data_IF_253569599636
#
_entry.id   IF_253569599636
#
_cell.length_a   1.000
_cell.length_b   1.000
_cell.length_c   1.000
_cell.angle_alpha   90.00
_cell.angle_beta   90.00
_cell.angle_gamma   90.00
#
_symmetry.space_group_name_H-M   'P 1'
#
loop_
_entity.id
_entity.type
_entity.pdbx_description
1 polymer ?
#
# COMPACT_ATOMS: atom_id res chain seq x y z
N UNK A 1 61.50 34.33 6.33
CA UNK A 1 61.30 34.53 7.54
C UNK A 1 60.51 32.90 7.62
N UNK A 2 61.10 32.00 8.11
CA UNK A 2 60.11 30.73 7.87
C UNK A 2 59.54 30.31 9.47
N UNK A 3 58.50 29.43 9.80
CA UNK A 3 57.93 29.21 10.72
C UNK A 3 57.65 29.48 11.99
N UNK A 4 55.99 29.88 11.88
CA UNK A 4 55.45 29.69 13.46
C UNK A 4 53.61 29.31 13.14
N UNK A 5 53.42 28.53 12.09
CA UNK A 5 51.67 29.06 11.97
C UNK A 5 50.97 27.54 12.32
N UNK A 6 51.99 26.80 12.30
CA UNK A 6 51.25 25.18 12.26
C UNK A 6 51.19 24.47 13.81
N UNK A 7 51.16 25.30 14.85
CA UNK A 7 50.80 24.63 15.99
C UNK A 7 49.50 24.99 16.92
N UNK A 8 48.95 25.96 16.11
CA UNK A 8 48.01 27.16 16.66
C UNK A 8 46.75 25.70 16.68
N UNK A 9 46.16 25.23 15.26
CA UNK A 9 45.07 24.64 15.08
C UNK A 9 44.69 23.43 15.58
N UNK A 10 45.57 22.58 16.36
CA UNK A 10 46.03 21.05 16.88
C UNK A 10 45.28 21.47 18.23
N UNK A 11 45.63 22.87 18.97
CA UNK A 11 45.41 22.88 20.53
C UNK A 11 44.31 23.41 20.29
N UNK A 12 43.57 23.95 19.63
CA UNK A 12 42.50 25.31 19.66
C UNK A 12 40.93 23.82 19.17
N UNK A 13 41.53 22.75 18.49
CA UNK A 13 40.98 21.66 18.31
C UNK A 13 40.54 20.73 19.27
N UNK A 14 41.59 20.34 20.32
CA UNK A 14 41.40 19.69 21.41
C UNK A 14 40.80 20.39 22.38
N UNK A 15 40.69 21.86 22.39
CA UNK A 15 40.07 22.69 23.45
C UNK A 15 38.80 22.67 23.81
N UNK A 16 38.26 22.98 22.41
CA UNK A 16 37.08 23.29 21.62
C UNK A 16 36.20 21.06 21.79
N UNK A 17 36.72 20.36 22.00
CA UNK A 17 36.43 19.07 22.43
C UNK A 17 36.42 18.85 23.50
N UNK A 18 37.09 19.12 24.33
CA UNK A 18 37.03 18.97 25.96
C UNK A 18 36.05 20.12 26.42
N UNK A 19 35.36 20.82 25.78
CA UNK A 19 34.27 21.73 26.33
C UNK A 19 32.97 21.43 25.96
N UNK A 20 32.96 20.78 24.39
CA UNK A 20 32.23 20.09 23.76
C UNK A 20 31.56 19.02 25.01
N UNK A 21 32.82 18.01 25.20
CA UNK A 21 32.56 16.80 26.24
C UNK A 21 32.30 17.32 27.33
N UNK A 22 32.62 18.28 28.04
CA UNK A 22 32.23 18.74 29.24
C UNK A 22 31.03 19.15 29.70
N UNK A 23 30.19 19.66 28.54
CA UNK A 23 28.94 20.33 28.93
C UNK A 23 27.83 19.18 28.59
N UNK A 24 28.17 18.42 27.50
CA UNK A 24 27.48 16.74 27.17
C UNK A 24 27.42 16.29 28.59
N UNK A 25 28.05 16.18 29.23
CA UNK A 25 28.60 15.05 30.56
C UNK A 25 27.95 15.67 31.64
N UNK A 26 27.96 16.79 32.26
CA UNK A 26 28.01 17.72 33.52
C UNK A 26 27.24 18.53 34.09
N UNK A 27 26.20 18.87 32.87
CA UNK A 27 25.49 20.22 33.55
C UNK A 27 25.57 21.60 33.92
N UNK A 28 26.95 21.78 33.80
CA UNK A 28 27.45 22.66 34.89
C UNK A 28 27.58 24.22 33.83
N UNK A 29 27.36 25.28 34.79
CA UNK A 29 27.67 26.29 33.94
C UNK A 29 29.05 26.53 33.31
N UNK A 30 29.32 27.08 31.91
CA UNK A 30 30.30 27.21 31.34
C UNK A 30 31.28 27.85 32.28
N UNK A 31 32.59 27.20 32.85
CA UNK A 31 33.25 28.24 33.06
C UNK A 31 34.11 29.38 32.13
N UNK A 32 34.58 30.93 32.79
CA UNK A 32 35.10 31.41 32.30
C UNK A 32 36.39 30.71 31.34
N UNK A 33 36.44 31.45 29.79
CA UNK A 33 37.73 31.18 29.37
C UNK A 33 37.74 31.97 28.68
N UNK A 34 38.38 33.09 28.87
CA UNK A 34 39.46 34.47 28.45
C UNK A 34 40.83 34.04 27.75
N UNK A 35 41.29 34.28 26.86
CA UNK A 35 41.89 33.85 25.51
C UNK A 35 42.70 34.88 25.32
N UNK A 36 41.79 36.39 24.89
CA UNK A 36 41.99 37.40 24.08
C UNK A 36 42.09 38.28 25.64
N UNK A 37 41.01 38.03 26.57
CA UNK A 37 40.89 39.21 27.60
C UNK A 37 41.38 39.37 28.84
N UNK A 38 42.90 39.57 29.03
CA UNK A 38 43.64 40.13 30.31
C UNK A 38 43.94 38.53 30.97
N UNK A 39 44.97 38.33 31.95
CA UNK A 39 46.01 37.03 32.76
C UNK A 39 45.04 36.14 33.27
N UNK A 40 44.88 35.20 32.59
CA UNK A 40 44.14 34.07 33.07
C UNK A 40 43.65 33.80 34.77
N UNK A 41 43.39 34.94 35.30
CA UNK A 41 42.83 35.76 36.73
C UNK A 41 41.48 34.80 37.18
N UNK A 42 40.77 34.54 35.68
CA UNK A 42 39.34 34.23 35.99
C UNK A 42 38.78 32.54 35.53
N UNK A 43 39.52 32.28 35.17
CA UNK A 43 39.58 30.70 34.86
C UNK A 43 38.51 30.12 35.31
N UNK A 44 38.22 30.12 36.62
CA UNK A 44 37.71 29.11 37.75
C UNK A 44 35.94 29.81 38.14
N UNK A 45 35.90 31.37 37.84
CA UNK A 45 34.67 31.61 37.75
C UNK A 45 33.59 31.19 36.87
N UNK A 46 32.03 31.33 37.44
CA UNK A 46 31.21 30.92 36.36
C UNK A 46 30.73 31.99 35.34
N UNK A 47 30.95 31.58 33.99
CA UNK A 47 30.70 32.33 33.08
C UNK A 47 29.04 32.80 33.02
N UNK A 48 29.04 34.24 32.95
CA UNK A 48 26.96 34.36 32.39
C UNK A 48 26.46 34.66 31.26
N UNK A 49 27.54 35.54 30.41
CA UNK A 49 27.89 35.39 28.78
C UNK A 49 28.61 34.93 28.15
N UNK A 50 28.08 34.57 26.58
CA UNK A 50 28.91 33.73 25.64
C UNK A 50 29.64 35.16 24.72
N UNK A 51 30.54 35.12 23.90
CA UNK A 51 30.95 35.46 23.15
C UNK A 51 31.16 34.93 21.93
N UNK A 52 29.74 34.77 20.56
CA UNK A 52 30.11 33.89 19.36
C UNK A 52 31.31 34.47 18.37
N UNK A 53 31.90 35.50 18.50
CA UNK A 53 32.89 36.10 17.43
C UNK A 53 33.90 35.43 18.44
N UNK A 54 34.46 35.94 19.24
CA UNK A 54 35.53 35.25 20.54
C UNK A 54 35.50 33.61 20.53
N UNK A 55 34.10 33.21 20.60
CA UNK A 55 33.82 31.60 21.10
C UNK A 55 34.23 30.76 22.00
N UNK A 56 34.28 32.44 23.23
CA UNK A 56 34.62 32.34 24.63
C UNK A 56 33.12 32.84 25.67
N UNK A 57 33.59 31.85 26.10
CA UNK A 57 32.53 32.03 27.50
C UNK A 57 33.08 33.35 28.91
N UNK A 58 32.26 34.02 29.34
CA UNK A 58 32.48 35.34 29.71
C UNK A 58 32.13 35.52 31.30
N UNK A 59 32.93 35.86 32.51
CA UNK A 59 32.01 36.03 33.75
C UNK A 59 31.90 37.34 33.61
N UNK A 60 31.07 37.94 34.73
CA UNK A 60 30.94 39.18 34.63
C UNK A 60 31.79 40.37 34.42
N UNK A 61 33.07 39.93 35.28
CA UNK A 61 34.11 41.38 35.04
C UNK A 61 34.76 40.61 33.81
N UNK A 62 34.85 39.62 32.62
CA UNK A 62 35.34 39.59 31.81
C UNK A 62 34.56 40.11 30.65
N UNK A 63 33.49 40.07 30.88
CA UNK A 63 32.44 40.52 30.02
C UNK A 63 32.49 42.39 30.04
N UNK A 64 32.30 42.80 31.15
CA UNK A 64 32.69 44.09 31.10
C UNK A 64 34.15 44.58 31.02
N UNK A 65 35.21 44.59 30.59
CA UNK A 65 36.58 44.25 30.19
C UNK A 65 36.55 44.18 28.51
N UNK A 66 35.55 43.21 28.12
CA UNK A 66 35.75 42.81 26.79
C UNK A 66 34.59 44.12 26.03
N UNK A 67 33.07 44.44 26.88
CA UNK A 67 32.87 45.64 26.17
C UNK A 67 33.64 46.96 26.39
N UNK A 68 34.71 47.12 27.41
CA UNK A 68 35.62 48.19 27.28
C UNK A 68 36.60 48.44 26.02
N UNK A 69 37.10 46.95 25.76
CA UNK A 69 38.41 47.01 24.95
C UNK A 69 37.97 47.57 23.31
N UNK A 70 38.69 48.48 22.94
CA UNK A 70 38.33 49.31 21.84
C UNK A 70 37.92 48.44 20.39
N UNK A 71 39.51 46.79 20.82
CA UNK A 71 38.92 45.79 19.93
C UNK A 71 38.16 45.06 19.84
N UNK A 72 37.18 45.15 20.86
CA UNK A 72 36.18 43.52 21.23
C UNK A 72 34.74 44.34 21.76
N UNK A 73 34.93 45.70 22.01
CA UNK A 73 33.63 46.36 22.36
C UNK A 73 32.31 46.18 20.95
N UNK A 74 32.60 45.86 20.09
CA UNK A 74 31.76 45.77 18.58
C UNK A 74 31.18 44.30 18.41
N UNK A 75 31.55 43.03 19.65
CA UNK A 75 31.13 41.99 19.87
C UNK A 75 30.06 41.61 20.45
N UNK A 76 28.97 41.05 19.69
CA UNK A 76 28.03 40.54 20.62
C UNK A 76 27.82 39.73 21.59
N UNK A 77 27.42 40.00 22.75
CA UNK A 77 27.29 38.77 23.73
C UNK A 77 25.79 38.34 23.97
N UNK A 78 25.51 37.24 24.37
CA UNK A 78 24.12 36.84 24.85
C UNK A 78 24.73 35.75 26.06
N UNK A 79 23.68 35.34 26.81
CA UNK A 79 23.45 34.99 27.95
C UNK A 79 23.71 33.63 27.81
N UNK A 80 24.21 32.50 28.35
CA UNK A 80 24.77 31.56 28.69
C UNK A 80 23.40 30.75 28.99
N UNK A 81 22.31 31.23 29.10
CA UNK A 81 20.98 30.51 29.13
C UNK A 81 20.38 30.43 27.99
N UNK A 82 20.41 31.30 27.15
CA UNK A 82 20.10 31.68 26.06
C UNK A 82 20.89 30.70 25.07
N UNK A 83 22.29 31.29 25.24
CA UNK A 83 23.36 30.16 24.22
C UNK A 83 22.49 28.49 24.77
N UNK A 84 22.28 27.79 25.86
CA UNK A 84 22.28 26.89 25.62
C UNK A 84 20.92 26.61 24.90
N UNK A 85 19.73 26.99 25.14
CA UNK A 85 18.86 27.07 24.49
C UNK A 85 18.50 26.69 22.89
N UNK A 86 19.64 26.90 21.94
CA UNK A 86 19.99 27.21 21.02
C UNK A 86 20.00 25.70 20.46
N UNK A 87 19.67 25.24 19.41
CA UNK A 87 19.84 23.61 18.63
C UNK A 87 21.37 23.73 18.53
N UNK A 88 21.80 22.52 18.92
CA UNK A 88 23.35 22.25 18.13
C UNK A 88 23.88 22.50 17.02
N UNK A 89 22.64 22.69 15.94
CA UNK A 89 23.50 22.93 14.58
C UNK A 89 23.91 24.52 14.24
N UNK A 90 23.24 25.23 15.27
CA UNK A 90 23.43 26.66 14.92
C UNK A 90 24.25 26.90 16.02
N UNK A 91 25.03 26.66 16.99
CA UNK A 91 26.14 26.84 18.30
C UNK A 91 27.09 25.84 17.16
N UNK A 92 27.39 25.07 16.45
CA UNK A 92 28.08 24.90 15.62
C UNK A 92 29.00 25.76 14.45
N UNK A 93 28.02 26.49 14.10
CA UNK A 93 28.53 27.85 13.35
C UNK A 93 29.17 28.63 13.48
N UNK A 94 30.38 28.37 13.26
CA UNK A 94 31.36 29.43 13.28
C UNK A 94 31.56 30.80 12.97
N UNK A 95 31.41 32.30 13.55
CA UNK A 95 31.56 33.21 13.56
C UNK A 95 32.74 34.17 12.43
N UNK A 96 33.52 33.28 12.42
CA UNK A 96 35.01 33.25 12.02
C UNK A 96 35.55 32.48 10.98
N UNK A 97 36.25 33.23 9.68
CA UNK A 97 36.54 32.53 9.18
C UNK A 97 37.71 31.54 8.59
N UNK A 98 37.54 30.63 8.54
CA UNK A 98 38.37 29.57 8.28
C UNK A 98 39.88 29.57 7.61
N UNK A 99 40.34 30.63 6.94
CA UNK A 99 41.14 30.85 6.02
C UNK A 99 41.71 32.09 6.58
N UNK A 100 41.11 32.86 6.83
CA UNK A 100 41.50 34.21 7.66
C UNK A 100 42.03 34.77 9.24
N UNK A 101 41.13 33.58 10.23
CA UNK A 101 41.00 34.04 11.30
C UNK A 101 40.25 35.90 11.17
N UNK A 102 39.01 35.80 10.81
CA UNK A 102 38.42 37.47 10.17
C UNK A 102 37.15 36.99 10.73
N UNK A 103 35.92 37.51 10.99
CA UNK A 103 34.70 37.59 10.89
C UNK A 103 34.43 37.57 9.96
N UNK A 104 33.31 36.69 9.70
CA UNK A 104 32.35 36.55 8.27
C UNK A 104 31.27 37.51 8.85
N UNK A 105 31.54 38.83 7.54
CA UNK A 105 30.99 39.96 7.86
C UNK A 105 30.03 40.14 6.36
N UNK A 106 30.28 39.50 5.19
CA UNK A 106 30.14 39.56 4.03
C UNK A 106 29.20 38.19 3.59
N UNK A 107 28.57 38.49 2.39
CA UNK A 107 27.77 37.24 1.66
C UNK A 107 27.88 37.63 0.36
N UNK A 108 28.73 36.88 -0.32
CA UNK A 108 28.81 36.63 -1.71
C UNK A 108 27.97 36.24 -2.62
N UNK A 109 27.06 36.93 -3.23
CA UNK A 109 26.06 36.03 -4.28
C UNK A 109 26.26 35.52 -5.04
N UNK A 110 27.54 36.00 -5.90
CA UNK A 110 27.92 34.57 -7.04
C UNK A 110 28.53 33.32 -6.46
N UNK A 111 29.01 34.04 -5.36
CA UNK A 111 29.52 31.98 -4.92
C UNK A 111 29.01 31.91 -4.03
N UNK A 112 27.54 31.77 -3.47
CA UNK A 112 26.90 31.78 -2.75
C UNK A 112 27.59 31.11 -0.82
N UNK A 113 28.43 31.97 -0.23
CA UNK A 113 29.85 31.96 0.16
C UNK A 113 29.33 32.96 1.56
N UNK A 114 29.60 32.68 2.58
CA UNK A 114 30.28 34.00 3.57
C UNK A 114 31.63 34.21 3.47
N UNK A 115 31.73 35.55 3.45
CA UNK A 115 33.63 36.03 3.44
C UNK A 115 33.67 37.08 4.62
N UNK A 116 34.71 36.46 5.09
CA UNK A 116 35.70 38.32 5.20
C UNK A 116 36.18 39.23 4.94
N UNK A 117 36.74 40.01 5.25
CA UNK A 117 37.11 41.40 5.12
C UNK A 117 38.33 41.06 3.79
N UNK A 118 39.21 40.06 4.32
CA UNK A 118 40.32 39.47 3.39
C UNK A 118 39.99 38.59 2.22
N UNK A 119 38.60 38.13 2.54
CA UNK A 119 38.30 36.92 1.38
C UNK A 119 37.55 38.14 0.52
N UNK A 120 37.36 39.40 0.63
CA UNK A 120 36.58 39.86 -0.32
C UNK A 120 38.43 40.16 -1.20
N UNK A 121 39.06 40.79 -0.70
CA UNK A 121 40.55 41.45 -1.55
C UNK A 121 41.00 39.94 -2.18
N UNK A 122 41.24 39.28 -1.80
CA UNK A 122 41.80 37.59 -2.10
C UNK A 122 41.70 37.01 -3.04
N UNK A 123 40.04 36.49 -2.78
CA UNK A 123 39.28 35.70 -3.58
C UNK A 123 38.12 36.25 -4.38
N UNK A 124 37.97 37.24 -3.68
CA UNK A 124 36.05 38.01 -4.15
C UNK A 124 36.03 39.29 -4.61
N UNK A 125 36.90 39.81 -5.10
CA UNK A 125 37.87 40.78 -5.66
C UNK A 125 36.92 41.40 -6.97
N UNK A 126 36.63 40.33 -7.67
CA UNK A 126 35.76 40.55 -8.98
C UNK A 126 34.42 40.29 -8.94
N UNK A 127 34.22 40.13 -7.65
CA UNK A 127 32.73 39.41 -7.17
C UNK A 127 31.62 40.62 -7.43
N UNK A 128 30.67 41.38 -8.43
CA UNK A 128 29.71 42.51 -8.29
C UNK A 128 28.79 42.55 -7.41
N UNK A 129 28.51 41.29 -6.76
CA UNK A 129 27.53 40.92 -5.87
C UNK A 129 27.77 40.63 -4.24
N UNK A 130 28.60 41.47 -3.54
CA UNK A 130 29.09 40.97 -2.35
C UNK A 130 28.34 42.22 -0.86
N UNK A 131 27.99 41.65 -0.32
CA UNK A 131 26.74 42.13 0.42
C UNK A 131 27.30 42.30 2.22
N UNK A 132 26.99 43.17 2.44
CA UNK A 132 27.15 43.18 3.91
C UNK A 132 26.11 42.83 5.04
N UNK A 133 26.15 41.46 6.02
CA UNK A 133 25.50 41.04 6.37
C UNK A 133 24.13 41.69 6.84
N UNK A 134 24.88 42.58 7.68
CA UNK A 134 24.16 43.60 8.73
C UNK A 134 23.32 44.31 7.64
N UNK A 135 23.69 44.65 6.87
CA UNK A 135 22.87 44.99 6.07
C UNK A 135 21.88 44.94 4.92
N UNK A 136 22.06 43.71 4.70
CA UNK A 136 21.41 42.06 4.25
C UNK A 136 20.11 42.25 5.25
N UNK A 137 20.51 41.98 6.45
CA UNK A 137 19.94 42.12 7.62
C UNK A 137 18.85 42.98 8.02
N UNK A 138 19.49 44.53 8.15
CA UNK A 138 18.80 46.15 8.65
C UNK A 138 17.13 45.50 7.93
N UNK A 139 17.14 45.29 6.24
CA UNK A 139 15.34 45.02 6.06
C UNK A 139 15.10 43.65 6.33
N UNK A 140 15.72 42.71 6.79
CA UNK A 140 15.25 41.60 7.64
C UNK A 140 15.11 41.52 8.94
N UNK A 141 14.72 42.85 9.16
CA UNK A 141 14.27 42.64 11.18
C UNK A 141 12.89 42.82 11.31
N UNK A 142 12.12 43.08 10.33
CA UNK A 142 10.48 42.87 10.13
C UNK A 142 10.32 41.70 9.38
N UNK A 143 11.38 40.80 8.92
CA UNK A 143 10.86 39.97 7.55
C UNK A 143 11.78 38.92 7.61
N UNK A 144 12.63 38.14 9.40
CA UNK A 144 12.92 37.41 9.96
C UNK A 144 11.76 36.40 10.59
N UNK A 145 11.06 37.38 10.97
CA UNK A 145 9.43 36.24 11.52
C UNK A 145 9.22 36.05 10.12
N UNK A 146 8.80 36.99 9.45
CA UNK A 146 8.11 36.58 7.90
C UNK A 146 8.25 34.74 7.43
N UNK A 147 10.12 35.19 7.16
CA UNK A 147 11.15 33.49 6.21
C UNK A 147 10.53 32.63 7.26
N UNK A 148 10.83 32.49 8.81
CA UNK A 148 10.92 31.71 10.07
C UNK A 148 9.01 31.06 9.90
N UNK A 149 8.02 32.17 9.67
CA UNK A 149 6.76 31.84 9.82
C UNK A 149 6.06 31.11 8.61
N UNK A 150 6.73 31.73 7.45
CA UNK A 150 6.39 31.44 6.13
C UNK A 150 6.70 29.15 6.23
N UNK A 151 8.31 29.13 6.83
CA UNK A 151 8.61 27.65 7.25
C UNK A 151 7.77 27.14 7.98
N UNK A 152 7.15 27.82 9.04
CA UNK A 152 6.40 27.17 9.89
C UNK A 152 5.07 26.95 9.68
N UNK A 153 4.78 27.86 8.72
CA UNK A 153 3.59 27.59 7.91
C UNK A 153 3.59 26.02 7.22
N UNK A 154 4.66 25.83 6.20
CA UNK A 154 4.51 25.11 5.47
C UNK A 154 4.71 23.72 6.10
N UNK A 155 5.45 23.44 7.16
CA UNK A 155 5.83 22.44 8.34
C UNK A 155 4.42 21.89 8.65
N UNK A 156 3.23 23.03 9.14
CA UNK A 156 2.07 22.80 9.76
C UNK A 156 1.43 22.33 8.67
N UNK A 157 1.20 22.85 7.71
CA UNK A 157 0.12 22.16 6.05
C UNK A 157 0.77 21.00 6.21
N UNK A 158 2.29 20.18 5.82
CA UNK A 158 2.62 19.09 5.71
C UNK A 158 2.48 18.23 6.84
N UNK A 159 2.20 18.85 7.93
CA UNK A 159 1.66 18.08 9.09
C UNK A 159 0.34 17.51 8.77
N UNK A 160 -0.47 18.50 8.73
CA UNK A 160 -1.68 18.41 8.57
C UNK A 160 -2.34 17.41 7.41
N UNK A 161 -1.40 17.69 6.11
CA UNK A 161 -1.70 16.42 4.86
C UNK A 161 -1.73 15.11 5.23
N UNK A 162 -0.14 14.89 6.22
CA UNK A 162 0.53 13.49 6.67
C UNK A 162 -0.64 13.23 7.36
N UNK A 163 -1.23 14.21 8.55
CA UNK A 163 -2.30 13.11 9.40
C UNK A 163 -3.82 12.94 8.77
N UNK A 164 -3.93 13.46 7.85
CA UNK A 164 -5.21 13.12 6.55
C UNK A 164 -4.60 11.57 6.13
N UNK A 165 -3.86 11.68 5.50
CA UNK A 165 -3.52 10.74 4.71
C UNK A 165 -3.44 9.28 5.49
N UNK A 166 -3.06 10.19 6.72
CA UNK A 166 -3.11 8.74 8.23
C UNK A 166 -4.18 8.68 8.45
N UNK A 167 -5.55 9.37 8.15
CA UNK A 167 -7.09 8.53 8.71
C UNK A 167 -7.12 8.11 7.32
N UNK A 168 -7.18 8.59 6.54
CA UNK A 168 -7.63 7.96 5.49
C UNK A 168 -7.17 6.83 5.05
N UNK A 169 -6.04 5.88 5.13
CA UNK A 169 -5.92 5.05 5.45
C UNK A 169 -6.02 3.77 6.14
N UNK A 170 -6.28 3.84 7.83
CA UNK A 170 -7.28 3.79 9.10
C UNK A 170 -8.89 3.40 8.47
N UNK A 171 -8.98 4.21 8.04
CA UNK A 171 -10.44 4.26 7.23
C UNK A 171 -10.83 3.47 6.22
N UNK A 172 -9.61 3.43 5.39
CA UNK A 172 -9.68 2.37 4.55
C UNK A 172 -9.22 0.57 5.11
N UNK A 173 -8.75 0.64 6.10
CA UNK A 173 -8.33 -0.91 6.53
C UNK A 173 -9.53 -0.98 7.23
N UNK A 174 -10.58 0.06 7.97
CA UNK A 174 -11.37 -0.44 8.44
C UNK A 174 -12.50 -0.83 7.41
N UNK A 175 -12.54 -0.19 6.68
CA UNK A 175 -13.56 -1.01 5.71
C UNK A 175 -13.22 -2.02 4.65
N UNK A 176 -12.15 -2.30 4.64
CA UNK A 176 -11.32 -4.21 4.23
C UNK A 176 -11.80 -4.92 5.34
N UNK A 177 -11.86 -4.84 6.69
CA UNK A 177 -12.00 -5.46 7.53
C UNK A 177 -13.73 -5.79 7.72
N UNK A 178 -14.52 -4.69 7.26
CA UNK A 178 -15.46 -4.81 7.09
C UNK A 178 -16.31 -5.64 5.57
N UNK A 179 -15.68 -5.24 4.70
CA UNK A 179 -15.85 -6.41 3.64
C UNK A 179 -15.68 -7.62 3.95
N UNK A 180 -14.82 -8.45 4.69
CA UNK A 180 -14.09 -9.57 4.73
C UNK A 180 -15.26 -10.08 5.86
N UNK A 181 -15.64 -9.02 6.82
CA UNK A 181 -17.14 -9.93 7.62
C UNK A 181 -17.98 -10.26 6.79
N UNK A 182 -18.46 -9.50 6.37
CA UNK A 182 -20.08 -9.31 5.02
C UNK A 182 -19.95 -10.71 3.65
N UNK A 183 -18.61 -10.38 3.35
CA UNK A 183 -17.67 -11.86 2.94
C UNK A 183 -18.65 -13.24 3.18
N UNK A 184 -17.39 -12.82 4.70
CA UNK A 184 -18.15 -14.71 5.37
C UNK A 184 -18.94 -14.49 5.98
N UNK A 185 -19.89 -13.61 5.96
CA UNK A 185 -21.35 -14.18 6.22
C UNK A 185 -22.17 -14.20 4.87
N UNK A 186 -22.20 -13.83 4.12
CA UNK A 186 -22.52 -14.53 2.83
C UNK A 186 -21.61 -15.53 2.45
N UNK A 187 -20.49 -16.12 1.97
CA UNK A 187 -20.48 -17.39 2.63
C UNK A 187 -21.19 -18.84 3.99
N UNK A 188 -21.44 -17.68 4.93
CA UNK A 188 -22.20 -18.54 5.34
C UNK A 188 -23.55 -19.24 5.16
N UNK A 189 -24.35 -17.68 4.53
CA UNK A 189 -25.64 -17.84 4.45
C UNK A 189 -25.83 -18.82 3.05
N UNK A 190 -24.78 -18.85 1.76
CA UNK A 190 -24.86 -19.70 0.66
C UNK A 190 -24.42 -20.94 1.11
N UNK A 191 -23.41 -21.28 2.12
CA UNK A 191 -23.61 -22.58 2.55
C UNK A 191 -24.85 -23.42 3.32
N UNK A 192 -25.59 -22.37 3.80
CA UNK A 192 -26.61 -22.57 4.44
C UNK A 192 -28.01 -22.90 3.69
N UNK A 193 -28.33 -22.17 2.43
CA UNK A 193 -28.89 -22.39 1.34
C UNK A 193 -28.73 -23.89 0.69
N UNK A 194 -27.45 -23.76 0.35
CA UNK A 194 -27.18 -25.42 -0.39
C UNK A 194 -27.58 -26.46 0.73
N UNK A 195 -27.38 -26.82 1.96
CA UNK A 195 -27.58 -27.78 3.00
C UNK A 195 -29.54 -27.62 3.07
N UNK A 196 -30.09 -26.32 2.96
CA UNK A 196 -30.94 -26.82 3.46
C UNK A 196 -31.94 -26.99 2.12
N UNK A 197 -31.84 -27.05 1.12
CA UNK A 197 -32.17 -27.90 -0.26
C UNK A 197 -31.55 -29.15 -0.12
N UNK A 198 -30.20 -29.54 0.55
CA UNK A 198 -29.94 -30.83 0.33
C UNK A 198 -30.89 -31.43 1.13
N UNK A 199 -31.16 -31.52 2.40
CA UNK A 199 -32.11 -31.85 3.60
C UNK A 199 -34.08 -31.74 2.67
N UNK A 200 -33.73 -30.81 2.26
CA UNK A 200 -35.46 -30.82 1.37
C UNK A 200 -35.84 -31.95 0.18
N UNK A 201 -34.42 -32.41 -0.37
CA UNK A 201 -34.15 -32.98 -1.58
C UNK A 201 -34.12 -34.42 -0.69
N UNK A 202 -33.42 -34.88 -0.03
CA UNK A 202 -33.39 -36.11 1.37
C UNK A 202 -34.69 -36.42 1.64
N UNK A 203 -35.64 -35.06 2.71
CA UNK A 203 -36.77 -35.74 2.59
C UNK A 203 -37.81 -36.08 1.69
N UNK A 204 -38.25 -35.18 1.00
CA UNK A 204 -39.17 -35.27 -0.67
C UNK A 204 -38.29 -36.82 -0.88
N UNK A 205 -37.35 -37.05 -0.99
CA UNK A 205 -36.99 -38.80 -1.50
C UNK A 205 -37.63 -40.03 -1.14
N UNK A 206 -36.73 -39.47 0.76
CA UNK A 206 -37.51 -40.41 1.01
C UNK A 206 -39.10 -40.97 1.43
N UNK A 207 -39.54 -39.77 1.60
CA UNK A 207 -41.05 -39.30 1.78
C UNK A 207 -41.66 -40.55 0.17
N UNK A 208 -40.55 -40.32 -0.86
CA UNK A 208 -40.99 -40.94 -2.06
C UNK A 208 -41.20 -42.77 -1.99
N UNK A 209 -39.94 -42.76 -1.34
CA UNK A 209 -39.68 -44.47 -1.18
C UNK A 209 -40.46 -45.18 -0.02
N UNK A 210 -41.22 -44.02 0.68
CA UNK A 210 -42.13 -44.38 1.75
C UNK A 210 -43.24 -45.10 1.33
N UNK A 211 -43.66 -44.08 0.37
CA UNK A 211 -44.74 -43.92 -0.39
C UNK A 211 -45.23 -45.66 -1.46
N UNK A 212 -43.91 -45.54 -1.79
CA UNK A 212 -44.09 -46.66 -2.39
C UNK A 212 -43.71 -47.75 -1.88
N UNK A 213 -42.98 -48.04 -0.79
CA UNK A 213 -43.26 -49.19 0.43
C UNK A 213 -44.81 -49.27 1.01
N UNK A 214 -45.31 -48.48 1.14
CA UNK A 214 -46.41 -49.05 1.73
C UNK A 214 -47.99 -49.09 0.59
N UNK A 215 -48.06 -48.82 -0.25
CA UNK A 215 -48.46 -48.80 -1.48
C UNK A 215 -48.11 -50.39 -1.66
N UNK A 216 -47.19 -50.54 -2.20
CA UNK A 216 -46.34 -52.28 -2.74
C UNK A 216 -47.12 -53.03 -1.66
N UNK A 217 -46.62 -52.88 -0.49
CA UNK A 217 -47.06 -53.53 0.56
C UNK A 217 -48.45 -54.10 1.54
N UNK A 218 -49.07 -52.56 1.07
CA UNK A 218 -50.79 -53.13 1.27
C UNK A 218 -51.06 -53.99 0.08
N UNK A 219 -50.43 -53.80 -0.90
CA UNK A 219 -51.03 -54.92 -2.06
C UNK A 219 -50.56 -56.05 -1.83
N UNK A 220 -49.11 -56.59 -1.27
CA UNK A 220 -49.32 -57.78 -0.53
C UNK A 220 -49.86 -57.99 0.41
N UNK A 221 -50.19 -57.42 1.35
CA UNK A 221 -50.85 -57.48 2.75
C UNK A 221 -52.37 -58.18 1.89
N UNK A 222 -52.73 -57.69 1.31
CA UNK A 222 -53.85 -57.92 0.71
C UNK A 222 -54.07 -59.26 0.14
N UNK A 223 -52.98 -59.99 -0.43
CA UNK A 223 -52.67 -60.70 -1.09
C UNK A 223 -52.65 -61.90 -0.07
N UNK A 224 -51.90 -61.84 0.75
CA UNK A 224 -51.46 -62.75 2.00
C UNK A 224 -53.03 -62.78 2.67
N UNK A 225 -53.52 -61.89 3.13
CA UNK A 225 -55.25 -62.22 3.53
C UNK A 225 -56.01 -62.97 2.72
N UNK A 226 -55.69 -62.72 1.28
CA UNK A 226 -57.06 -63.82 0.65
C UNK A 226 -56.32 -65.34 0.34
N UNK A 227 -54.68 -65.43 0.23
CA UNK A 227 -54.10 -66.61 0.81
C UNK A 227 -54.67 -67.42 2.57
N UNK A 228 -54.69 -66.57 2.59
CA UNK A 228 -55.09 -67.23 4.14
C UNK A 228 -56.48 -67.76 4.32
N UNK A 229 -57.30 -66.12 4.09
CA UNK A 229 -58.77 -67.07 3.88
C UNK A 229 -59.05 -68.73 2.88
N UNK A 230 -58.42 -68.50 2.03
CA UNK A 230 -58.86 -69.63 1.24
C UNK A 230 -57.86 -70.72 1.41
N UNK A 231 -56.91 -70.57 2.54
CA UNK A 231 -56.12 -71.91 3.27
C UNK A 231 -56.85 -71.95 4.27
N UNK A 232 -57.59 -71.40 5.38
CA UNK A 232 -59.09 -71.56 6.42
C UNK A 232 -59.68 -72.49 5.49
N UNK A 233 -60.34 -72.09 4.92
CA UNK A 233 -61.40 -72.87 4.26
C UNK A 233 -60.87 -74.39 3.49
N UNK A 234 -59.66 -74.69 3.01
CA UNK A 234 -59.42 -75.97 2.99
C UNK A 234 -59.12 -76.20 4.34
N UNK A 235 -58.39 -76.22 5.30
CA UNK A 235 -58.54 -76.60 6.49
C UNK A 235 -59.56 -77.11 7.34
N UNK A 236 -60.82 -76.21 6.85
CA UNK A 236 -61.93 -76.85 7.79
C UNK A 236 -62.84 -77.71 6.48
N UNK A 237 -62.63 -78.17 5.37
CA UNK A 237 -63.05 -79.34 4.65
C UNK A 237 -62.02 -80.58 5.09
N UNK A 238 -61.14 -80.51 5.32
CA UNK A 238 -59.90 -81.55 5.77
C UNK A 238 -60.14 -82.04 7.30
N UNK A 239 -60.93 -80.87 8.05
CA UNK A 239 -61.43 -81.25 9.43
C UNK A 239 -62.77 -82.11 9.18
N UNK A 240 -63.22 -81.83 8.35
CA UNK A 240 -64.85 -82.38 7.74
C UNK A 240 -64.86 -83.72 6.72
N UNK A 241 -63.93 -83.85 6.30
CA UNK A 241 -63.11 -85.09 5.81
C UNK A 241 -62.92 -85.95 6.79
N UNK A 242 -62.15 -85.54 7.78
CA UNK A 242 -61.53 -86.27 8.74
C UNK A 242 -62.50 -86.96 9.86
N UNK A 243 -63.57 -85.72 10.05
CA UNK A 243 -65.20 -86.51 10.55
C UNK A 243 -66.19 -87.43 9.71
N UNK A 244 -66.29 -87.44 8.60
CA UNK A 244 -66.99 -88.18 7.94
C UNK A 244 -65.85 -89.44 7.95
N UNK A 245 -64.83 -90.02 7.77
CA UNK A 245 -64.10 -90.79 7.72
C UNK A 245 -64.03 -92.03 9.11
N UNK A 246 -64.43 -90.79 9.97
CA UNK A 246 -64.58 -91.88 11.65
C UNK A 246 -65.89 -91.96 12.07
N UNK A 247 -66.99 -91.27 11.72
CA UNK A 247 -68.43 -91.43 11.96
C UNK A 247 -69.27 -91.97 11.25
N UNK A 248 -69.43 -91.18 9.80
CA UNK A 248 -70.04 -91.53 8.90
C UNK A 248 -70.56 -92.96 8.35
N UNK A 249 -71.80 -93.39 7.83
CA UNK A 249 -72.10 -94.30 7.37
C UNK A 249 -71.85 -94.59 5.87
N UNK A 250 -72.02 -95.81 5.33
CA UNK A 250 -71.70 -95.86 4.03
C UNK A 250 -72.13 -94.80 2.59
N UNK A 251 -73.73 -94.71 3.39
CA UNK A 251 -74.37 -93.46 2.41
C UNK A 251 -73.55 -92.12 2.52
N UNK A 252 -73.29 -91.94 3.70
CA UNK A 252 -73.06 -89.93 3.85
C UNK A 252 -71.51 -90.35 3.65
N UNK A 253 -70.60 -91.27 3.28
CA UNK A 253 -69.28 -91.40 2.65
C UNK A 253 -69.37 -91.10 1.52
N UNK A 254 -70.18 -91.99 0.84
CA UNK A 254 -70.51 -91.76 -0.79
C UNK A 254 -71.14 -89.79 -1.26
N UNK A 255 -71.93 -89.67 -0.61
CA UNK A 255 -72.43 -87.98 -0.95
C UNK A 255 -71.46 -87.24 0.30
N UNK A 256 -70.80 -87.29 1.01
CA UNK A 256 -69.95 -86.90 1.46
C UNK A 256 -68.83 -86.58 0.87
N UNK A 257 -68.35 -87.42 0.00
CA UNK A 257 -67.40 -87.57 -1.12
C UNK A 257 -67.49 -86.78 -2.53
N UNK A 258 -68.75 -86.88 -2.61
CA UNK A 258 -68.93 -85.97 -4.12
C UNK A 258 -68.62 -84.24 -3.47
N UNK A 259 -69.86 -84.25 -3.04
CA UNK A 259 -69.36 -82.97 -1.55
C UNK A 259 -68.23 -82.30 -1.82
N UNK A 260 -67.17 -83.05 -1.52
CA UNK A 260 -65.56 -82.64 -0.79
C UNK A 260 -65.14 -82.21 -2.56
N UNK A 261 -65.63 -83.12 -3.27
CA UNK A 261 -64.95 -83.34 -4.92
C UNK A 261 -64.91 -81.77 -5.53
N UNK A 262 -66.53 -81.68 -5.47
CA UNK A 262 -66.76 -80.00 -5.48
C UNK A 262 -66.24 -79.23 -5.10
N UNK A 263 -66.30 -78.94 -3.59
CA UNK A 263 -65.58 -78.21 -2.82
C UNK A 263 -63.80 -77.85 -3.08
N UNK A 264 -63.48 -78.64 -3.52
CA UNK A 264 -62.15 -79.18 -3.81
C UNK A 264 -61.79 -78.43 -5.28
N UNK A 265 -62.98 -78.95 -6.35
CA UNK A 265 -62.68 -78.27 -7.14
C UNK A 265 -62.52 -76.89 -7.37
N UNK A 266 -63.96 -76.11 -6.76
CA UNK A 266 -63.71 -74.51 -6.40
C UNK A 266 -62.89 -74.17 -5.67
N UNK A 267 -62.31 -74.46 -4.52
CA UNK A 267 -61.26 -74.13 -3.97
C UNK A 267 -59.98 -73.87 -4.82
N UNK A 268 -59.61 -75.14 -5.51
CA UNK A 268 -58.67 -74.98 -6.33
C UNK A 268 -58.25 -73.78 -7.56
N UNK A 269 -59.72 -73.64 -8.11
CA UNK A 269 -60.05 -72.38 -9.33
C UNK A 269 -59.74 -71.07 -8.51
N UNK A 270 -59.98 -71.16 -7.67
CA UNK A 270 -60.05 -69.59 -6.55
C UNK A 270 -58.64 -69.29 -6.21
N UNK A 271 -57.85 -70.63 -5.83
CA UNK A 271 -56.17 -70.73 -5.97
C UNK A 271 -55.58 -69.94 -6.92
N UNK A 272 -55.52 -70.86 -7.69
CA UNK A 272 -55.43 -70.78 -9.18
C UNK A 272 -55.28 -69.03 -9.69
N UNK A 273 -56.61 -68.94 -9.47
CA UNK A 273 -56.90 -67.41 -9.98
C UNK A 273 -55.85 -66.43 -9.44
N UNK A 274 -55.78 -66.70 -7.83
CA UNK A 274 -54.45 -65.34 -7.48
C UNK A 274 -53.29 -65.99 -8.11
N UNK A 275 -52.88 -66.64 -8.41
CA UNK A 275 -51.52 -67.23 -9.36
C UNK A 275 -51.90 -66.82 -10.53
N UNK A 276 -52.98 -66.91 -11.28
CA UNK A 276 -52.35 -66.36 -12.73
C UNK A 276 -53.03 -65.09 -12.62
N UNK A 277 -53.39 -64.12 -11.86
CA UNK A 277 -53.62 -62.43 -12.02
C UNK A 277 -52.14 -62.33 -11.81
N UNK A 278 -50.76 -62.84 -11.49
CA UNK A 278 -49.29 -62.14 -11.34
C UNK A 278 -49.30 -61.58 -10.05
N UNK A 279 -50.41 -62.09 -9.05
CA UNK A 279 -50.15 -61.39 -7.47
C UNK A 279 -48.84 -61.91 -6.62
N UNK A 280 -48.55 -62.89 -7.22
CA UNK A 280 -46.81 -62.90 -6.45
C UNK A 280 -45.51 -62.77 -7.05
N UNK A 281 -45.85 -61.95 -7.97
CA UNK A 281 -44.82 -61.48 -8.65
C UNK A 281 -43.88 -60.65 -7.36
N UNK A 282 -42.55 -61.32 -7.04
CA UNK A 282 -41.90 -60.50 -6.32
C UNK A 282 -41.53 -59.08 -6.92
N UNK A 283 -41.62 -58.35 -5.68
CA UNK A 283 -40.90 -56.90 -5.57
C UNK A 283 -39.89 -56.08 -4.99
N UNK A 284 -38.93 -56.10 -5.91
CA UNK A 284 -38.16 -54.96 -5.72
C UNK A 284 -37.50 -53.63 -5.68
N UNK A 285 -37.05 -53.48 -4.83
CA UNK A 285 -37.06 -51.87 -4.93
C UNK A 285 -35.32 -52.09 -5.33
N UNK A 286 -35.05 -50.48 -6.70
CA UNK A 286 -33.61 -49.90 -7.12
C UNK A 286 -33.78 -48.77 -6.80
N UNK A 287 -32.65 -47.84 -6.25
CA UNK A 287 -32.56 -46.85 -5.47
C UNK A 287 -31.31 -46.12 -6.90
N UNK A 288 -31.30 -44.85 -7.97
CA UNK A 288 -31.06 -44.59 -8.81
C UNK A 288 -30.59 -42.93 -8.49
N UNK A 289 -29.67 -42.63 -8.23
CA UNK A 289 -29.51 -41.23 -7.93
C UNK A 289 -29.51 -40.04 -8.95
N UNK A 290 -29.53 -39.00 -8.48
CA UNK A 290 -29.55 -37.91 -9.35
C UNK A 290 -28.11 -37.57 -10.22
N UNK A 291 -28.03 -37.82 -11.58
CA UNK A 291 -26.27 -37.63 -12.19
C UNK A 291 -26.24 -36.07 -12.28
N UNK A 292 -26.50 -35.26 -11.60
CA UNK A 292 -26.04 -34.16 -11.39
C UNK A 292 -25.75 -33.53 -10.03
N UNK A 293 -26.30 -34.17 -8.93
CA UNK A 293 -25.37 -35.03 -7.46
C UNK A 293 -24.36 -35.54 -7.75
N UNK A 294 -24.49 -36.47 -8.33
CA UNK A 294 -23.14 -36.93 -8.64
C UNK A 294 -21.96 -36.16 -9.04
N UNK A 295 -22.39 -35.47 -10.14
CA UNK A 295 -21.28 -34.16 -10.86
C UNK A 295 -21.03 -33.37 -9.82
N UNK A 296 -21.87 -32.58 -9.07
CA UNK A 296 -21.32 -31.45 -8.28
C UNK A 296 -20.69 -31.71 -7.12
N UNK A 297 -20.57 -33.29 -6.59
CA UNK A 297 -19.85 -33.73 -5.63
C UNK A 297 -18.27 -33.59 -6.39
N UNK A 298 -18.67 -34.08 -7.59
CA UNK A 298 -16.96 -34.55 -8.33
C UNK A 298 -15.99 -33.09 -8.84
N UNK A 299 -17.01 -31.93 -9.42
CA UNK A 299 -16.40 -31.05 -10.17
C UNK A 299 -16.30 -29.99 -8.88
N UNK A 300 -16.84 -29.52 -7.74
CA UNK A 300 -16.79 -28.71 -6.63
C UNK A 300 -15.05 -28.53 -6.02
N UNK A 301 -14.41 -27.41 -6.39
CA UNK A 301 -13.45 -27.72 -5.73
C UNK A 301 -12.59 -27.10 -4.79
N UNK A 302 -13.48 -25.56 -5.06
CA UNK A 302 -13.56 -23.70 -4.70
C UNK A 302 -14.91 -23.46 -4.13
N UNK A 303 -14.91 -22.81 -3.49
CA UNK A 303 -16.31 -21.93 -3.19
C UNK A 303 -16.70 -20.84 -3.19
N UNK A 304 -15.58 -20.21 -3.82
CA UNK A 304 -15.58 -18.45 -5.17
C UNK A 304 -13.91 -18.28 -5.06
N UNK A 305 -13.99 -17.58 -5.91
CA UNK A 305 -12.56 -16.50 -5.74
C UNK A 305 -13.01 -15.01 -5.15
N UNK A 306 -11.59 -14.83 -4.25
CA UNK A 306 -11.83 -13.49 -4.10
C UNK A 306 -10.32 -12.24 -4.99
N UNK A 307 -10.88 -11.39 -5.07
CA UNK A 307 -10.51 -10.47 -5.82
C UNK A 307 -9.96 -9.09 -4.78
N UNK A 308 -8.72 -8.47 -5.17
CA UNK A 308 -8.49 -7.29 -4.42
C UNK A 308 -8.06 -6.38 -5.63
N UNK A 309 -9.14 -5.14 -5.64
CA UNK A 309 -8.77 -4.23 -6.67
C UNK A 309 -8.15 -3.16 -6.11
N UNK A 310 -6.68 -2.98 -6.23
CA UNK A 310 -5.89 -1.34 -5.90
C UNK A 310 -6.26 -0.41 -7.02
N UNK A 311 -7.03 0.44 -6.53
CA UNK A 311 -7.02 1.82 -6.92
C UNK A 311 -6.00 2.56 -6.44
N UNK A 312 -5.65 3.53 -7.77
CA UNK A 312 -4.60 4.40 -7.17
C UNK A 312 -5.20 6.27 -6.82
N UNK A 313 -5.27 6.15 -5.33
CA UNK A 313 -5.58 7.60 -4.81
C UNK A 313 -4.01 7.97 -5.26
N UNK A 314 -4.25 9.81 -5.70
CA UNK A 314 -3.63 10.63 -6.17
C UNK A 314 -3.30 11.49 -4.87
N UNK A 315 -2.62 11.30 -3.85
CA UNK A 315 -2.71 12.04 -3.24
C UNK A 315 -1.42 13.50 -3.85
N UNK A 316 -2.13 14.82 -3.94
CA UNK A 316 -1.52 15.67 -4.21
C UNK A 316 -0.69 16.77 -3.44
N UNK A 317 0.57 16.86 -3.01
CA UNK A 317 1.25 17.63 -2.08
C UNK A 317 1.23 18.95 -2.72
N UNK A 318 0.10 19.73 -2.73
CA UNK A 318 0.64 21.39 -3.47
C UNK A 318 1.48 22.14 -2.57
N UNK A 319 2.62 22.03 -2.95
CA UNK A 319 3.45 23.23 -2.49
C UNK A 319 3.44 24.56 -3.25
N UNK A 320 2.46 25.33 -2.24
CA UNK A 320 2.97 27.38 -3.07
C UNK A 320 3.67 27.54 -2.19
N UNK A 321 4.59 27.55 -2.99
CA UNK A 321 5.66 28.54 -2.11
C UNK A 321 5.94 30.00 -2.71
N UNK A 322 5.52 30.78 -1.55
CA UNK A 322 5.29 32.26 -1.92
C UNK A 322 6.38 32.71 -2.06
N UNK A 323 6.35 33.67 -3.01
CA UNK A 323 7.76 33.95 -3.30
C UNK A 323 8.07 35.03 -3.02
N UNK A 324 7.71 35.66 -2.12
CA UNK A 324 8.21 36.85 -0.60
C UNK A 324 9.25 35.89 0.54
N UNK A 325 9.36 34.04 0.15
CA UNK A 325 10.41 33.53 1.06
C UNK A 325 11.87 33.59 -0.03
N UNK A 326 12.18 33.81 -0.85
CA UNK A 326 13.59 33.74 -1.74
C UNK A 326 14.24 34.92 -1.25
N UNK A 327 14.88 34.25 0.11
CA UNK A 327 16.16 34.78 1.00
C UNK A 327 17.21 34.12 -0.12
N UNK A 328 17.18 33.07 -0.82
CA UNK A 328 17.84 31.72 -0.97
C UNK A 328 17.24 30.99 -2.31
N UNK A 329 17.54 31.13 -3.10
CA UNK A 329 17.32 30.29 -4.27
C UNK A 329 18.05 28.70 -4.12
N UNK A 330 17.44 27.35 -3.42
CA UNK A 330 18.59 26.40 -3.41
C UNK A 330 18.41 26.46 -4.93
N UNK A 331 19.25 26.18 -5.70
CA UNK A 331 19.11 25.13 -7.09
C UNK A 331 18.79 23.99 -6.48
N UNK A 332 17.57 23.58 -7.17
CA UNK A 332 17.02 22.30 -6.99
C UNK A 332 18.12 21.21 -7.49
N UNK A 333 18.61 20.57 -6.22
CA UNK A 333 19.60 19.86 -6.22
C UNK A 333 18.18 18.42 -6.71
N UNK A 334 17.42 18.69 -7.70
CA UNK A 334 17.48 17.25 -8.33
C UNK A 334 18.29 16.31 -8.07
N UNK A 335 17.96 15.67 -6.73
CA UNK A 335 19.50 14.62 -6.96
C UNK A 335 18.93 13.81 -8.21
N UNK A 336 20.27 13.56 -8.37
CA UNK A 336 20.58 13.59 -9.97
C UNK A 336 20.35 11.61 -9.53
N UNK A 337 19.46 11.28 -9.87
CA UNK A 337 19.17 9.85 -10.23
C UNK A 337 20.88 9.33 -10.65
N UNK A 338 21.39 8.32 -10.23
CA UNK A 338 23.00 7.81 -10.65
C UNK A 338 22.87 8.04 -12.08
N UNK A 339 24.13 8.46 -12.48
CA UNK A 339 24.55 8.90 -13.82
C UNK A 339 24.21 7.44 -14.22
N UNK A 340 22.94 7.36 -15.02
CA UNK A 340 23.27 5.89 -16.01
C UNK A 340 23.84 5.99 -16.80
N UNK A 341 25.63 5.41 -17.03
CA UNK A 341 26.25 5.57 -18.55
C UNK A 341 25.41 4.57 -19.37
N UNK A 342 24.55 5.08 -20.07
CA UNK A 342 24.44 4.82 -21.39
C UNK A 342 25.14 5.11 -22.74
N UNK A 343 26.15 4.31 -22.35
CA UNK A 343 27.23 3.84 -23.58
C UNK A 343 26.50 3.35 -24.78
N UNK A 344 25.72 4.25 -25.31
CA UNK A 344 25.78 3.48 -26.99
C UNK A 344 26.80 3.38 -27.85
N UNK A 345 26.78 2.21 -28.06
CA UNK A 345 27.90 1.74 -28.79
C UNK A 345 28.35 2.30 -29.71
N UNK A 346 27.38 3.07 -30.62
CA UNK A 346 27.52 4.11 -31.57
C UNK A 346 26.51 5.28 -31.78
N UNK A 347 27.33 6.31 -32.14
CA UNK A 347 26.62 7.52 -32.04
C UNK A 347 25.11 7.14 -33.28
N UNK A 348 24.24 7.33 -32.73
CA UNK A 348 22.73 7.69 -33.55
C UNK A 348 22.83 8.72 -34.14
N UNK A 349 22.79 9.31 -35.73
CA UNK A 349 22.95 10.03 -36.72
C UNK A 349 21.79 10.59 -36.49
N UNK A 350 21.63 11.67 -35.63
CA UNK A 350 19.79 12.34 -35.40
C UNK A 350 20.45 13.64 -36.19
N UNK A 351 19.51 14.01 -37.14
CA UNK A 351 19.65 15.33 -38.03
C UNK A 351 19.51 15.94 -37.18
N UNK A 352 19.87 17.26 -37.47
CA UNK A 352 20.56 18.53 -36.74
C UNK A 352 19.25 19.29 -36.04
N UNK A 353 17.92 18.81 -35.60
CA UNK A 353 17.40 19.01 -34.85
C UNK A 353 17.35 18.77 -33.51
N UNK A 354 16.65 19.42 -32.30
CA UNK A 354 16.91 19.79 -31.03
C UNK A 354 15.84 18.46 -31.05
N UNK A 355 16.58 17.71 -30.09
CA UNK A 355 15.57 16.61 -29.17
C UNK A 355 14.48 17.22 -28.39
N UNK A 356 13.25 17.59 -28.19
CA UNK A 356 12.47 18.44 -27.39
C UNK A 356 11.95 16.95 -26.07
N UNK A 357 11.65 15.91 -26.71
CA UNK A 357 11.15 14.19 -25.98
C UNK A 357 12.09 12.93 -26.53
N UNK A 358 12.22 12.32 -25.09
CA UNK A 358 12.75 11.18 -25.56
C UNK A 358 12.24 9.68 -24.74
N UNK A 359 11.85 8.74 -25.33
CA UNK A 359 11.09 7.54 -24.39
C UNK A 359 11.56 5.70 -24.89
N UNK A 360 11.79 4.94 -23.69
CA UNK A 360 12.18 3.61 -24.63
C UNK A 360 10.98 2.69 -23.75
N UNK A 361 10.26 2.11 -25.68
CA UNK A 361 9.33 1.45 -25.56
C UNK A 361 9.22 0.46 -24.76
N UNK A 362 8.69 -0.91 -24.50
CA UNK A 362 8.83 -2.17 -23.40
C UNK A 362 9.66 -3.08 -24.18
N UNK A 363 9.63 -3.13 -25.94
CA UNK A 363 10.32 -3.82 -26.85
C UNK A 363 11.73 -3.44 -26.81
N UNK A 364 12.12 -1.92 -25.81
CA UNK A 364 13.48 -1.48 -26.13
C UNK A 364 14.07 -0.95 -27.37
N UNK A 365 12.87 -0.38 -28.20
CA UNK A 365 12.88 0.51 -29.07
C UNK A 365 12.72 1.93 -28.38
N UNK A 366 14.07 2.70 -28.60
CA UNK A 366 14.05 4.29 -28.71
C UNK A 366 13.19 5.21 -29.64
N UNK A 367 12.06 6.13 -29.11
CA UNK A 367 11.92 7.08 -29.47
C UNK A 367 12.29 8.50 -28.71
N UNK A 368 12.28 9.29 -30.02
CA UNK A 368 12.74 10.65 -29.83
C UNK A 368 12.00 11.64 -30.91
N UNK A 369 11.33 12.75 -30.09
CA UNK A 369 10.61 13.52 -30.24
C UNK A 369 11.39 14.95 -31.10
N UNK A 370 11.40 15.20 -32.61
CA UNK A 370 11.82 16.68 -32.92
C UNK A 370 11.09 17.71 -32.57
N UNK A 371 11.81 18.67 -32.08
CA UNK A 371 11.15 19.97 -31.60
C UNK A 371 10.41 20.64 -32.86
N UNK A 372 10.95 20.68 -34.23
CA UNK A 372 10.59 21.28 -35.27
C UNK A 372 9.77 20.90 -36.29
N UNK A 373 10.45 19.75 -36.49
CA UNK A 373 9.19 18.76 -37.63
C UNK A 373 8.13 18.18 -36.79
N UNK A 374 7.94 17.89 -35.80
CA UNK A 374 6.91 17.44 -35.30
C UNK A 374 6.59 16.02 -35.78
N UNK A 375 8.14 15.50 -35.70
CA UNK A 375 7.92 14.36 -36.16
C UNK A 375 8.36 13.42 -35.25
N UNK A 376 8.13 11.80 -34.86
CA UNK A 376 8.88 10.89 -33.57
C UNK A 376 9.26 10.07 -34.44
N UNK A 377 11.01 9.84 -33.99
CA UNK A 377 11.99 9.01 -34.97
C UNK A 377 12.01 8.14 -33.79
N UNK A 378 11.69 6.86 -34.66
CA UNK A 378 11.83 5.52 -33.94
C UNK A 378 13.06 4.56 -34.28
N UNK A 379 13.76 4.31 -33.33
CA UNK A 379 14.86 3.29 -33.28
C UNK A 379 15.09 2.31 -32.58
N UNK A 380 15.57 1.31 -33.22
CA UNK A 380 16.06 -0.25 -32.91
C UNK A 380 17.14 -0.60 -31.49
N UNK A 381 16.45 -0.78 -30.49
CA UNK A 381 18.01 -1.27 -29.72
C UNK A 381 19.20 -1.36 -30.14
N UNK A 382 19.33 -1.67 -31.11
CA UNK A 382 21.02 -1.82 -31.54
C UNK A 382 21.30 0.16 -32.29
N UNK A 383 20.48 0.29 -32.04
CA UNK A 383 20.49 2.22 -32.36
C UNK A 383 20.03 2.64 -33.92
N UNK A 384 19.62 1.15 -34.67
CA UNK A 384 19.28 0.97 -36.15
C UNK A 384 17.89 2.34 -36.49
N UNK A 385 17.91 2.85 -37.62
CA UNK A 385 16.73 3.58 -37.61
C UNK A 385 15.58 3.05 -38.00
N UNK A 386 14.59 2.76 -37.43
CA UNK A 386 13.17 1.99 -37.96
C UNK A 386 12.10 2.93 -38.32
N UNK A 387 11.50 3.64 -38.01
CA UNK A 387 10.35 4.74 -38.80
C UNK A 387 10.67 5.93 -38.24
N UNK A 388 10.16 6.92 -38.91
CA UNK A 388 9.73 8.31 -38.81
C UNK A 388 8.03 8.58 -38.98
N UNK A 389 7.40 8.88 -37.87
CA UNK A 389 5.90 9.04 -37.68
C UNK A 389 5.54 10.68 -37.68
N UNK A 390 4.73 11.67 -38.41
CA UNK A 390 4.34 12.57 -38.14
C UNK A 390 2.92 12.62 -36.98
N UNK A 391 2.93 13.50 -36.25
CA UNK A 391 2.58 13.80 -35.30
C UNK A 391 1.46 14.74 -35.77
N UNK A 392 0.37 14.50 -35.51
CA UNK A 392 -1.37 15.49 -36.15
C UNK A 392 -1.06 16.56 -36.21
N UNK A 393 -1.13 17.72 -37.36
CA UNK A 393 -1.36 19.04 -37.19
C UNK A 393 -2.21 19.84 -36.27
N UNK A 394 -3.13 18.97 -36.18
CA UNK A 394 -4.35 19.40 -35.69
C UNK A 394 -4.03 20.63 -33.99
N UNK A 395 -3.28 19.68 -33.73
CA UNK A 395 -2.80 20.74 -32.44
C UNK A 395 -1.40 21.38 -33.09
N UNK A 396 -1.43 23.42 -32.98
CA UNK A 396 -0.96 24.29 -33.48
C UNK A 396 0.39 24.26 -32.02
N UNK A 397 0.96 22.95 -31.47
CA UNK A 397 1.63 22.77 -30.00
C UNK A 397 3.20 22.16 -31.15
N UNK A 398 4.35 22.77 -30.33
CA UNK A 398 5.75 21.79 -30.56
C UNK A 398 5.11 20.83 -29.43
N UNK A 399 5.67 19.82 -29.84
CA UNK A 399 5.97 18.35 -28.81
C UNK A 399 6.74 18.58 -28.02
N UNK A 400 6.49 18.49 -26.42
CA UNK A 400 7.77 19.19 -25.32
C UNK A 400 8.07 17.57 -25.21
N UNK A 401 6.90 16.72 -24.95
CA UNK A 401 7.71 15.24 -23.96
C UNK A 401 7.03 14.20 -24.75
N UNK A 402 7.45 13.28 -24.59
CA UNK A 402 6.68 11.99 -24.80
C UNK A 402 6.66 10.78 -23.52
N UNK A 403 5.69 10.04 -23.40
CA UNK A 403 5.40 9.16 -22.54
C UNK A 403 4.72 7.66 -23.37
N UNK A 404 5.76 6.62 -23.16
CA UNK A 404 4.94 5.55 -23.56
C UNK A 404 3.68 4.78 -22.71
N UNK A 405 2.90 4.74 -23.39
CA UNK A 405 1.31 4.18 -22.74
C UNK A 405 1.65 2.71 -22.76
N UNK A 406 1.97 2.14 -23.76
CA UNK A 406 1.89 0.13 -23.90
C UNK A 406 2.99 0.51 -25.29
N UNK A 407 2.85 -0.97 -25.29
CA UNK A 407 3.70 -1.61 -26.17
C UNK A 407 3.60 -1.03 -28.14
N UNK A 408 2.14 -0.52 -28.12
CA UNK A 408 2.16 0.51 -29.67
C UNK A 408 1.76 1.51 -29.57
N UNK A 409 1.55 2.14 -28.34
CA UNK A 409 0.65 3.45 -28.01
C UNK A 409 2.07 4.63 -27.17
N UNK A 410 1.65 5.54 -27.75
CA UNK A 410 3.11 6.80 -26.88
C UNK A 410 1.65 8.41 -26.83
N UNK A 411 1.87 8.48 -25.67
CA UNK A 411 1.52 10.24 -26.06
C UNK A 411 2.64 11.49 -25.81
N UNK A 412 1.86 12.22 -26.43
CA UNK A 412 3.35 13.33 -26.47
C UNK A 412 2.38 14.82 -26.25
N UNK A 413 2.95 15.42 -25.34
CA UNK A 413 2.50 16.57 -24.59
C UNK A 413 2.79 17.83 -25.53
N UNK A 414 1.70 18.23 -25.73
CA UNK A 414 1.29 19.92 -26.54
C UNK A 414 1.56 20.71 -25.44
N UNK A 415 2.63 21.77 -25.79
CA UNK A 415 2.53 23.03 -24.55
C UNK A 415 1.66 24.37 -25.50
N UNK A 416 0.53 23.68 -25.97
CA UNK A 416 -0.90 25.03 -25.83
C UNK A 416 -1.85 25.50 -24.43
N UNK A 417 -1.60 26.26 -24.01
CA UNK A 417 -2.13 26.44 -22.77
C UNK A 417 -3.58 27.28 -22.66
N UNK A 418 -4.89 26.22 -23.30
CA UNK A 418 -6.20 26.56 -23.53
C UNK A 418 -6.92 25.54 -23.14
N UNK A 419 -7.81 26.33 -21.39
CA UNK A 419 -8.73 25.29 -21.21
C UNK A 419 -9.57 25.43 -21.99
N UNK A 420 -10.36 24.81 -22.74
CA UNK A 420 -11.70 25.15 -23.10
C UNK A 420 -12.17 23.79 -22.65
N UNK A 421 -13.52 23.57 -21.95
CA UNK A 421 -14.04 22.33 -22.31
C UNK A 421 -14.90 22.01 -23.86
N UNK A 422 -14.98 21.50 -24.17
CA UNK A 422 -16.10 20.91 -25.15
C UNK A 422 -16.62 19.80 -24.71
N UNK A 423 -17.93 19.52 -24.61
CA UNK A 423 -18.79 18.29 -24.42
C UNK A 423 -18.85 16.90 -25.59
#
# INVERSE_FOLDING_TARGET
MKLHNSLKSEDFIIRLKKWIAYEEIYGHRPKCITLRCLPKRHLNKSAEEYCPQCEEALCRECRDHHKLSKLLKSHQTITVDKYNKLPSFIKQISQNCEEHDCFLEFYCKSHDALCCKLCLISGHKECKETIFIEDFLKPLTGHQSAALDNIEKVLQDLQNNICSAIKDRNRNLTEIREQKRVIGEQIKEKRKEINTLLDHLEEEFLEKVSTLEKTNGREIEEIITKLEDEKEKVEGIQKEVESVKMFASNLQIFMGTKSFQESISYNKINAQQIYDNGSLNNVTMKCTFNEKLEGFIKHIKTFGDVEIDNSEKHVSFSWKGDKSAQIFKPKSVAKSIETINVRLGRRINITRESISGCAISEAGNMLFLQAHSNSMMKYAPNGEFISESRINPETSGIGYDLAVIDSNTVAVSSGETILNRFT
#
